data_IF_813784357920
#
_entry.id   IF_813784357920
#
_cell.length_a   1.000
_cell.length_b   1.000
_cell.length_c   1.000
_cell.angle_alpha   90.00
_cell.angle_beta   90.00
_cell.angle_gamma   90.00
#
_symmetry.space_group_name_H-M   'P 1'
#
loop_
_entity.id
_entity.type
_entity.pdbx_description
1 polymer ?
#
# COMPACT_ATOMS: atom_id res chain seq x y z
N UNK A 1 -15.56 45.99 -15.87
CA UNK A 1 -16.03 45.43 -14.78
C UNK A 1 -16.28 44.10 -14.77
N UNK A 2 -15.50 43.44 -13.36
CA UNK A 2 -15.28 42.34 -13.17
C UNK A 2 -16.64 41.52 -12.93
N UNK A 3 -16.98 40.17 -12.96
CA UNK A 3 -18.26 39.98 -12.56
C UNK A 3 -17.72 38.83 -11.21
N UNK A 4 -17.84 38.45 -9.78
CA UNK A 4 -18.08 38.02 -9.02
C UNK A 4 -19.30 36.73 -8.79
N UNK A 5 -19.24 35.62 -9.78
CA UNK A 5 -20.47 34.51 -9.18
C UNK A 5 -20.33 33.38 -8.19
N UNK A 6 -21.28 33.47 -7.66
CA UNK A 6 -21.70 31.86 -6.99
C UNK A 6 -22.28 31.32 -7.51
N UNK A 7 -22.59 30.05 -8.05
CA UNK A 7 -23.31 29.47 -8.77
C UNK A 7 -23.69 27.91 -7.63
N UNK A 8 -24.71 27.60 -7.28
CA UNK A 8 -25.32 26.35 -6.59
C UNK A 8 -26.02 25.36 -7.60
N UNK A 9 -25.33 24.71 -8.05
CA UNK A 9 -25.40 23.84 -9.13
C UNK A 9 -27.07 22.97 -8.63
N UNK A 10 -26.80 22.42 -7.80
CA UNK A 10 -27.89 21.95 -6.94
C UNK A 10 -29.46 22.72 -7.02
N UNK A 11 -29.38 24.01 -7.02
CA UNK A 11 -30.38 24.69 -6.94
C UNK A 11 -31.15 25.01 -8.85
N UNK A 12 -29.85 24.93 -9.48
CA UNK A 12 -30.15 24.92 -10.79
C UNK A 12 -30.20 23.54 -11.84
N UNK A 13 -29.59 22.24 -11.05
CA UNK A 13 -29.73 20.83 -11.50
C UNK A 13 -30.63 20.19 -10.42
N UNK A 14 -31.69 20.08 -10.78
CA UNK A 14 -32.87 19.15 -9.13
C UNK A 14 -31.92 17.85 -9.44
N UNK A 15 -31.96 17.27 -7.93
CA UNK A 15 -30.94 16.17 -7.70
C UNK A 15 -31.72 15.14 -8.32
N UNK A 16 -31.27 14.25 -9.05
CA UNK A 16 -31.98 13.16 -9.08
C UNK A 16 -32.67 12.38 -7.78
N UNK A 17 -33.67 11.34 -7.94
CA UNK A 17 -34.21 10.71 -6.99
C UNK A 17 -33.38 10.35 -6.05
N UNK A 18 -33.78 10.65 -4.58
CA UNK A 18 -32.50 10.84 -3.73
C UNK A 18 -32.05 9.16 -2.45
N UNK A 19 -32.61 8.48 -3.53
CA UNK A 19 -32.28 7.12 -2.46
C UNK A 19 -31.37 6.53 -3.43
N UNK A 20 -30.01 5.69 -3.30
CA UNK A 20 -29.28 4.49 -3.44
C UNK A 20 -27.54 5.10 -3.88
N UNK A 21 -27.19 4.38 -4.49
CA UNK A 21 -25.45 4.63 -5.03
C UNK A 21 -25.24 4.07 -6.29
N UNK A 22 -26.42 3.68 -7.52
CA UNK A 22 -26.33 3.17 -8.62
C UNK A 22 -25.94 4.58 -9.63
N UNK A 23 -25.27 4.12 -10.33
CA UNK A 23 -24.38 5.46 -11.25
C UNK A 23 -25.97 5.97 -12.32
N UNK A 24 -27.04 5.54 -12.27
CA UNK A 24 -28.36 6.32 -12.69
C UNK A 24 -28.87 6.97 -12.03
N UNK A 25 -28.89 6.62 -10.60
CA UNK A 25 -29.44 7.76 -9.62
C UNK A 25 -28.75 9.08 -9.38
N UNK A 26 -27.37 9.16 -10.09
CA UNK A 26 -27.02 10.52 -10.04
C UNK A 26 -27.30 11.21 -11.35
N UNK A 27 -27.76 10.82 -12.49
CA UNK A 27 -28.59 11.23 -13.48
C UNK A 27 -29.62 12.30 -12.80
N UNK A 28 -29.83 13.21 -13.57
CA UNK A 28 -31.24 13.98 -13.56
C UNK A 28 -32.10 13.07 -14.28
N UNK A 29 -33.01 12.45 -13.84
CA UNK A 29 -33.49 11.54 -14.56
C UNK A 29 -35.29 12.29 -15.05
N UNK A 30 -35.60 12.91 -14.18
CA UNK A 30 -36.70 13.91 -14.97
C UNK A 30 -36.55 14.86 -15.29
N UNK A 31 -35.52 15.74 -15.62
CA UNK A 31 -34.97 16.46 -16.97
C UNK A 31 -33.93 16.37 -17.58
N UNK A 32 -34.03 15.49 -17.69
CA UNK A 32 -33.26 14.38 -18.97
C UNK A 32 -33.72 15.31 -20.36
N UNK A 33 -32.96 16.09 -20.85
CA UNK A 33 -33.55 17.16 -22.13
C UNK A 33 -35.01 17.92 -21.83
N UNK A 34 -34.64 18.16 -20.75
CA UNK A 34 -34.83 19.36 -20.16
C UNK A 34 -34.46 21.03 -20.48
N UNK A 35 -35.16 22.35 -20.73
CA UNK A 35 -33.69 23.19 -20.72
C UNK A 35 -34.59 23.90 -19.40
N UNK A 36 -32.93 23.82 -18.31
CA UNK A 36 -33.23 24.43 -17.38
C UNK A 36 -32.89 25.45 -16.99
N UNK A 37 -33.20 26.55 -16.27
CA UNK A 37 -33.06 27.96 -16.13
C UNK A 37 -31.71 27.81 -15.24
N UNK A 38 -30.13 28.02 -15.89
CA UNK A 38 -29.65 28.03 -14.93
C UNK A 38 -29.34 29.66 -13.79
N UNK A 39 -30.17 30.70 -13.97
CA UNK A 39 -30.48 31.46 -13.46
C UNK A 39 -30.73 30.99 -11.68
N UNK A 40 -31.41 30.14 -11.51
CA UNK A 40 -32.16 29.99 -10.28
C UNK A 40 -30.65 29.18 -9.54
N UNK A 41 -29.82 28.84 -10.01
CA UNK A 41 -28.20 28.49 -9.30
C UNK A 41 -27.64 29.98 -9.06
N UNK A 42 -27.72 31.09 -8.90
CA UNK A 42 -27.11 32.45 -8.80
C UNK A 42 -27.64 32.64 -7.53
N UNK A 43 -26.40 32.51 -6.73
CA UNK A 43 -26.78 33.10 -5.39
C UNK A 43 -26.03 34.17 -5.04
N UNK A 44 -25.19 34.61 -5.78
CA UNK A 44 -24.51 35.80 -5.57
C UNK A 44 -24.29 36.35 -7.05
N UNK A 45 -24.04 37.39 -7.23
CA UNK A 45 -23.58 37.96 -8.41
C UNK A 45 -23.61 39.71 -8.07
N UNK A 46 -22.23 39.76 -8.74
CA UNK A 46 -21.27 41.33 -7.83
C UNK A 46 -20.73 41.88 -9.18
N UNK A 47 -20.87 43.08 -9.29
CA UNK A 47 -19.85 43.39 -10.41
C UNK A 47 -18.48 44.10 -9.32
N UNK A 48 -17.40 43.63 -9.66
CA UNK A 48 -16.79 43.91 -9.36
C UNK A 48 -15.81 45.50 -9.95
N UNK A 49 -14.63 45.98 -9.21
CA UNK A 49 -14.41 47.20 -9.86
C UNK A 49 -13.28 47.49 -11.16
N UNK A 50 -12.69 46.01 -10.45
CA UNK A 50 -11.44 45.66 -11.24
C UNK A 50 -11.60 44.15 -11.69
N UNK A 51 -11.23 44.05 -12.83
CA UNK A 51 -10.58 42.74 -13.46
C UNK A 51 -10.19 41.47 -13.18
N UNK A 52 -10.50 40.84 -11.85
CA UNK A 52 -9.76 40.32 -10.83
C UNK A 52 -10.54 38.41 -11.53
N UNK A 53 -9.21 37.70 -11.39
CA UNK A 53 -9.83 36.03 -11.44
C UNK A 53 -9.38 35.77 -10.14
N UNK A 54 -10.46 35.11 -9.77
CA UNK A 54 -10.46 33.96 -8.46
C UNK A 54 -9.08 33.50 -8.31
N UNK A 55 -8.69 32.96 -7.27
CA UNK A 55 -7.69 32.21 -7.15
C UNK A 55 -8.05 31.23 -6.42
N UNK A 56 -8.74 31.51 -4.96
CA UNK A 56 -8.83 30.50 -4.02
C UNK A 56 -10.28 30.72 -3.13
N UNK A 57 -10.56 29.99 -2.86
CA UNK A 57 -11.92 30.36 -1.95
C UNK A 57 -11.27 29.84 -0.17
N UNK A 58 -11.29 30.28 0.75
CA UNK A 58 -10.44 29.34 2.07
C UNK A 58 -11.62 30.64 2.83
N UNK A 59 -12.29 29.53 3.87
CA UNK A 59 -13.40 29.76 4.82
C UNK A 59 -14.14 30.60 4.30
N UNK A 60 -14.17 31.76 4.67
CA UNK A 60 -14.62 33.00 4.00
C UNK A 60 -14.40 34.38 3.52
N UNK A 61 -13.30 33.86 2.90
CA UNK A 61 -12.16 35.03 1.89
C UNK A 61 -12.17 33.93 0.62
N UNK A 62 -13.03 35.03 -0.53
CA UNK A 62 -12.18 34.84 -1.88
C UNK A 62 -11.05 35.74 -2.11
N UNK A 63 -9.65 34.82 -2.37
CA UNK A 63 -8.47 35.66 -2.51
C UNK A 63 -8.88 35.26 -4.16
N UNK A 64 -8.40 36.46 -4.50
CA UNK A 64 -8.81 37.00 -6.17
C UNK A 64 -7.10 37.90 -6.35
N UNK A 65 -6.65 37.98 -7.68
CA UNK A 65 -5.97 38.84 -8.31
C UNK A 65 -6.11 39.69 -9.31
N UNK A 66 -5.41 40.89 -9.44
CA UNK A 66 -6.13 41.30 -10.64
C UNK A 66 -4.18 42.56 -11.58
N UNK A 67 -4.41 41.99 -12.31
CA UNK A 67 -2.62 41.76 -12.47
C UNK A 67 -1.09 41.72 -11.44
N UNK A 68 -1.16 42.69 -11.13
CA UNK A 68 0.14 42.60 -10.00
C UNK A 68 -0.78 42.81 -8.06
N UNK A 69 -2.08 42.69 -8.57
CA UNK A 69 -2.91 43.23 -7.52
C UNK A 69 -2.79 41.98 -6.82
N UNK A 70 -2.70 41.73 -5.63
CA UNK A 70 -3.68 40.46 -4.61
C UNK A 70 -5.06 41.44 -3.64
N UNK A 71 -5.99 40.52 -3.65
CA UNK A 71 -7.51 41.31 -3.53
C UNK A 71 -8.33 40.02 -2.11
N UNK A 72 -8.41 40.59 -1.06
CA UNK A 72 -9.90 39.68 -0.71
C UNK A 72 -11.04 40.41 -0.33
N UNK A 73 -11.49 39.38 -0.86
CA UNK A 73 -13.28 39.55 -0.83
C UNK A 73 -13.84 38.77 0.11
N UNK A 74 -14.59 39.31 0.94
CA UNK A 74 -15.83 38.26 1.71
C UNK A 74 -16.24 37.28 0.47
N UNK A 75 -16.36 36.62 1.25
CA UNK A 75 -17.28 35.25 0.45
C UNK A 75 -18.69 35.55 0.49
N UNK A 76 -19.38 36.13 1.13
CA UNK A 76 -20.95 36.61 1.06
C UNK A 76 -21.24 37.21 0.85
N UNK A 77 -20.87 38.66 0.66
CA UNK A 77 -20.93 39.73 0.63
C UNK A 77 -20.42 40.17 -0.92
N UNK A 78 -19.01 39.66 -1.01
CA UNK A 78 -18.09 40.18 -2.14
C UNK A 78 -17.25 41.52 -1.78
N UNK A 79 -17.98 42.59 -0.54
CA UNK A 79 -17.16 43.20 -0.17
C UNK A 79 -15.60 43.28 -0.02
N UNK A 80 -14.70 44.02 -0.82
CA UNK A 80 -13.17 44.14 -0.79
C UNK A 80 -13.12 44.11 1.00
N UNK A 81 -11.87 43.01 1.37
CA UNK A 81 -11.26 43.09 2.64
C UNK A 81 -10.31 44.31 2.76
N UNK A 82 -9.40 43.52 1.51
CA UNK A 82 -8.32 44.53 1.73
C UNK A 82 -7.87 44.37 0.32
N UNK A 83 -6.77 44.87 -0.05
CA UNK A 83 -6.08 45.09 -1.48
C UNK A 83 -4.80 45.55 -1.38
N UNK A 84 -4.20 44.24 -1.94
CA UNK A 84 -2.05 44.72 -1.45
C UNK A 84 -1.76 44.51 -3.17
N UNK A 85 -1.39 45.94 -3.30
CA UNK A 85 -0.17 45.62 -4.48
C UNK A 85 0.79 45.47 -4.12
N UNK A 86 1.68 44.41 -4.76
CA UNK A 86 2.70 44.07 -4.95
C UNK A 86 3.47 45.21 -5.04
N UNK A 87 4.12 45.34 -3.92
CA UNK A 87 5.01 46.91 -3.52
C UNK A 87 6.57 46.21 -4.24
N UNK A 88 6.86 46.74 -5.65
CA UNK A 88 8.25 46.58 -6.30
C UNK A 88 9.06 47.05 -5.76
N UNK A 89 8.71 48.11 -4.56
CA UNK A 89 9.94 49.06 -4.16
C UNK A 89 10.58 48.59 -2.84
N UNK A 90 9.77 47.37 -2.26
CA UNK A 90 10.64 46.68 -1.12
C UNK A 90 11.45 45.51 -1.73
N UNK A 91 11.65 45.27 -3.07
CA UNK A 91 12.36 43.98 -3.31
C UNK A 91 14.06 44.79 -4.07
N UNK A 92 14.54 44.09 -4.35
CA UNK A 92 15.95 44.71 -5.27
C UNK A 92 15.43 44.99 -6.62
N UNK A 93 15.92 46.08 -7.10
CA UNK A 93 15.85 46.61 -8.11
C UNK A 93 16.04 44.90 -9.51
N UNK A 94 14.86 44.79 -10.84
CA UNK A 94 15.57 43.66 -11.70
C UNK A 94 14.57 42.63 -11.24
N UNK A 95 13.87 42.31 -10.58
CA UNK A 95 13.33 41.45 -10.19
C UNK A 95 12.39 41.09 -10.75
N UNK A 96 12.61 40.14 -11.72
CA UNK A 96 10.87 39.56 -12.50
C UNK A 96 10.62 38.28 -11.59
N UNK A 97 9.55 38.86 -10.81
CA UNK A 97 8.52 37.96 -10.31
C UNK A 97 7.79 37.31 -11.30
N UNK A 98 7.20 36.19 -11.68
CA UNK A 98 6.57 35.52 -12.67
C UNK A 98 5.14 36.65 -13.34
N UNK A 99 5.65 36.77 -14.35
CA UNK A 99 4.44 36.93 -15.69
C UNK A 99 3.98 36.01 -15.40
N UNK A 100 3.26 34.63 -14.41
CA UNK A 100 3.24 33.30 -14.96
C UNK A 100 1.64 33.40 -14.45
N UNK A 101 0.80 33.78 -15.53
CA UNK A 101 -0.59 33.39 -15.76
C UNK A 101 -0.86 32.12 -14.92
N UNK A 102 -0.12 31.48 -14.30
CA UNK A 102 -0.41 29.94 -13.91
C UNK A 102 -0.12 29.54 -12.00
N UNK A 103 -0.35 30.68 -11.55
CA UNK A 103 0.17 30.50 -9.83
C UNK A 103 -1.19 29.82 -9.15
N UNK A 104 -1.45 28.76 -9.40
CA UNK A 104 -2.22 27.99 -9.04
C UNK A 104 -2.81 27.86 -7.03
N UNK A 105 -3.73 28.16 -6.95
CA UNK A 105 -4.42 28.24 -5.32
C UNK A 105 -4.36 27.38 -4.38
N UNK A 106 -2.84 26.65 -4.20
CA UNK A 106 -2.97 25.99 -3.30
C UNK A 106 -1.50 26.27 -2.03
N UNK A 107 -1.17 27.24 -2.02
CA UNK A 107 -0.29 27.79 -0.90
C UNK A 107 -1.36 28.49 0.42
N UNK A 108 -2.16 28.45 0.35
CA UNK A 108 -3.03 28.92 1.49
C UNK A 108 -3.72 27.66 2.58
N UNK A 109 -3.40 27.87 3.69
CA UNK A 109 -3.49 26.81 4.67
C UNK A 109 -3.76 27.68 5.72
N UNK A 110 -5.52 27.25 6.95
CA UNK A 110 -5.34 28.03 8.30
C UNK A 110 -5.16 29.36 8.15
N UNK A 111 -5.81 30.16 7.20
CA UNK A 111 -5.72 31.28 6.80
C UNK A 111 -4.58 32.22 7.07
N UNK A 112 -3.58 31.38 6.51
CA UNK A 112 -2.38 32.16 5.89
C UNK A 112 -2.17 31.64 4.31
N UNK A 113 -1.68 32.86 3.48
CA UNK A 113 -1.40 32.70 2.25
C UNK A 113 0.11 32.87 2.45
N UNK A 114 0.71 31.46 1.73
CA UNK A 114 2.46 31.89 1.25
C UNK A 114 2.76 32.16 -0.40
N UNK A 115 3.96 32.80 0.15
CA UNK A 115 4.59 33.74 -1.12
C UNK A 115 5.90 33.08 -1.13
N UNK A 116 6.42 32.46 -2.48
CA UNK A 116 8.13 32.41 -3.03
C UNK A 116 8.50 33.46 -3.40
N UNK A 117 9.60 33.88 -2.85
CA UNK A 117 10.54 34.93 -3.99
C UNK A 117 11.20 34.07 -4.32
N UNK A 118 11.31 34.43 -5.83
CA UNK A 118 12.42 33.04 -6.81
C UNK A 118 13.93 33.64 -6.62
N UNK A 119 13.92 34.96 -6.77
CA UNK A 119 15.37 35.41 -7.06
C UNK A 119 16.35 35.42 -5.17
N UNK A 120 15.20 35.60 -4.60
CA UNK A 120 16.06 35.20 -2.94
C UNK A 120 15.54 34.03 -2.35
N UNK A 121 14.87 32.92 -3.27
CA UNK A 121 14.77 31.69 -3.16
C UNK A 121 14.06 31.72 -1.06
N UNK A 122 13.01 32.60 -1.10
CA UNK A 122 12.55 32.50 0.12
C UNK A 122 10.72 32.54 0.15
N UNK A 123 10.42 31.99 1.25
CA UNK A 123 8.83 32.32 1.54
C UNK A 123 8.49 33.39 2.61
N UNK A 124 7.49 33.83 2.49
CA UNK A 124 7.28 34.61 3.06
C UNK A 124 5.32 34.58 3.30
N UNK A 125 4.63 34.60 4.41
CA UNK A 125 3.42 34.34 5.04
C UNK A 125 2.33 35.53 5.66
N UNK A 126 1.13 35.79 5.35
CA UNK A 126 0.09 36.79 5.11
C UNK A 126 -0.92 36.24 5.49
N UNK A 127 -1.41 37.39 6.54
CA UNK A 127 -2.51 36.93 7.23
C UNK A 127 -3.86 36.75 5.74
N UNK A 128 -4.56 35.73 5.39
CA UNK A 128 -5.90 35.86 4.14
C UNK A 128 -6.72 36.70 4.27
N UNK A 129 -7.52 37.40 6.05
CA UNK A 129 -8.10 38.31 6.22
C UNK A 129 -7.65 39.59 5.83
N UNK A 130 -6.48 40.37 6.44
CA UNK A 130 -5.68 41.40 6.18
C UNK A 130 -4.81 41.79 5.23
N UNK A 131 -4.79 40.56 4.74
CA UNK A 131 -2.89 41.14 4.26
C UNK A 131 -2.41 41.46 4.19
N UNK A 132 -1.84 41.32 5.98
CA UNK A 132 -0.79 41.89 6.65
C UNK A 132 0.32 40.73 6.18
N UNK A 133 1.58 41.47 6.44
CA UNK A 133 2.75 39.95 6.74
C UNK A 133 2.85 39.50 8.30
N UNK A 134 3.17 38.08 8.42
CA UNK A 134 2.96 37.37 9.69
C UNK A 134 4.14 37.11 9.79
N UNK A 135 4.94 36.30 8.82
CA UNK A 135 6.51 35.77 9.15
C UNK A 135 6.99 36.15 8.02
N UNK A 136 8.58 35.99 7.41
CA UNK A 136 9.49 35.79 6.41
C UNK A 136 10.64 37.39 6.40
N UNK A 137 11.22 37.17 6.06
CA UNK A 137 11.83 36.01 4.65
C UNK A 137 11.98 34.40 5.56
N UNK A 138 11.50 33.14 5.37
CA UNK A 138 12.54 32.05 5.44
C UNK A 138 14.70 32.36 4.93
N UNK A 139 14.42 31.58 5.38
CA UNK A 139 16.28 31.25 5.01
C UNK A 139 16.20 30.73 3.44
N UNK A 140 17.33 31.30 2.36
CA UNK A 140 17.16 31.22 1.43
C UNK A 140 17.36 29.62 0.88
N UNK A 141 16.66 28.76 -0.19
CA UNK A 141 16.98 27.40 -0.51
C UNK A 141 18.46 27.65 -0.89
N UNK A 142 19.47 27.08 -0.49
CA UNK A 142 21.02 26.99 -0.88
C UNK A 142 21.27 26.36 -2.20
N UNK A 143 20.73 25.83 -2.97
CA UNK A 143 20.75 25.02 -4.37
C UNK A 143 19.60 25.83 -4.95
N UNK A 144 20.86 26.47 -6.17
CA UNK A 144 20.26 27.60 -7.18
C UNK A 144 19.25 27.04 -8.29
N UNK A 145 18.97 25.91 -8.28
CA UNK A 145 17.48 24.92 -8.50
C UNK A 145 16.33 25.09 -7.76
N UNK A 146 16.48 25.67 -6.67
CA UNK A 146 15.80 25.91 -5.55
C UNK A 146 14.61 27.56 -5.84
N UNK A 147 15.46 27.85 -7.08
CA UNK A 147 14.41 28.80 -7.90
C UNK A 147 13.21 28.46 -8.57
N UNK A 148 12.66 28.01 -8.78
CA UNK A 148 11.81 27.00 -9.17
C UNK A 148 10.65 26.73 -8.30
N UNK A 149 10.51 26.88 -6.68
CA UNK A 149 9.74 26.43 -5.93
C UNK A 149 8.61 27.07 -6.19
N UNK A 150 8.36 27.91 -6.31
CA UNK A 150 7.35 28.59 -6.56
C UNK A 150 6.41 28.45 -7.95
N UNK A 151 7.17 27.52 -8.71
CA UNK A 151 6.41 26.66 -9.69
C UNK A 151 5.96 25.66 -10.25
N UNK A 152 7.07 24.52 -9.42
CA UNK A 152 6.93 23.11 -9.38
C UNK A 152 5.93 22.40 -8.54
N UNK A 153 5.89 22.88 -6.80
CA UNK A 153 4.56 22.05 -6.14
C UNK A 153 4.74 22.41 -5.07
N UNK A 154 3.92 23.09 -4.41
CA UNK A 154 3.24 23.68 -3.60
C UNK A 154 1.65 23.88 -2.61
N UNK A 155 1.74 23.44 -2.24
CA UNK A 155 0.31 22.81 -1.24
C UNK A 155 0.09 23.22 0.63
N UNK A 156 -0.87 23.96 0.90
CA UNK A 156 -1.09 24.17 2.01
C UNK A 156 -1.96 23.31 2.09
N UNK A 157 -1.19 22.47 3.62
CA UNK A 157 -2.52 21.24 4.08
C UNK A 157 -1.87 20.88 5.38
N UNK A 158 -2.90 20.31 6.73
CA UNK A 158 -2.95 19.53 8.08
C UNK A 158 -1.87 20.50 8.60
N UNK A 159 -1.70 22.00 8.31
CA UNK A 159 -1.17 23.42 9.03
C UNK A 159 0.15 23.47 8.65
N UNK A 160 0.38 22.58 7.86
CA UNK A 160 1.63 23.09 6.80
C UNK A 160 1.67 23.43 5.80
N UNK A 161 2.42 24.03 5.51
CA UNK A 161 3.26 24.87 3.82
C UNK A 161 4.22 23.63 3.03
N UNK A 162 4.05 22.74 2.00
CA UNK A 162 4.62 21.82 1.66
C UNK A 162 4.94 22.58 -0.29
N UNK A 163 6.24 22.65 -0.20
CA UNK A 163 6.97 23.12 -1.12
C UNK A 163 8.33 22.04 -1.29
N UNK A 164 7.72 21.69 -2.83
CA UNK A 164 8.63 21.01 -4.23
C UNK A 164 9.53 21.77 -5.07
N UNK A 165 10.55 21.85 -5.15
CA UNK A 165 11.30 22.22 -6.38
C UNK A 165 12.22 21.63 -7.36
N UNK A 166 12.62 21.94 -8.42
CA UNK A 166 13.82 21.52 -8.93
C UNK A 166 15.28 20.95 -8.39
N UNK A 167 15.74 21.60 -7.79
CA UNK A 167 16.52 21.12 -6.23
C UNK A 167 16.49 19.16 -5.87
N UNK A 168 15.13 19.25 -5.98
CA UNK A 168 15.18 17.25 -5.81
C UNK A 168 14.68 17.59 -4.44
N UNK A 169 14.28 18.82 -3.51
CA UNK A 169 14.11 18.70 -2.48
C UNK A 169 12.55 19.26 -2.12
N UNK A 170 11.65 18.14 -1.37
CA UNK A 170 9.73 18.63 -0.74
C UNK A 170 10.51 19.37 0.56
N UNK A 171 9.79 20.15 0.88
CA UNK A 171 10.16 20.74 2.87
C UNK A 171 8.54 20.90 2.59
N UNK A 172 8.72 20.58 4.13
CA UNK A 172 7.91 21.46 4.92
C UNK A 172 8.04 22.31 5.87
N UNK A 173 7.31 23.36 5.63
CA UNK A 173 6.92 24.86 7.19
C UNK A 173 6.04 24.54 7.51
N UNK A 174 6.10 24.97 8.94
CA UNK A 174 4.59 25.40 9.58
C UNK A 174 3.96 26.64 8.94
N UNK A 175 2.91 26.37 8.62
CA UNK A 175 1.90 27.69 7.77
C UNK A 175 1.89 28.40 8.81
N UNK A 176 2.12 28.95 10.10
CA UNK A 176 1.69 29.75 10.40
C UNK A 176 2.73 31.05 11.43
N UNK A 177 4.26 29.88 11.50
CA UNK A 177 5.16 30.58 12.04
C UNK A 177 6.34 30.78 10.65
N UNK A 178 6.27 29.83 9.53
CA UNK A 178 7.38 29.71 8.59
C UNK A 178 8.57 28.64 8.80
N UNK A 179 8.42 28.42 9.80
CA UNK A 179 9.70 27.14 10.63
C UNK A 179 10.06 25.93 9.51
N UNK A 180 10.93 25.79 8.92
CA UNK A 180 11.54 24.38 8.22
C UNK A 180 11.07 23.46 9.38
N UNK A 181 9.86 22.39 9.30
CA UNK A 181 9.75 21.21 10.18
C UNK A 181 10.74 19.94 9.27
N UNK A 182 10.64 19.68 8.20
CA UNK A 182 10.73 18.66 7.75
C UNK A 182 11.89 18.80 6.48
N UNK A 183 12.30 18.49 5.93
CA UNK A 183 12.69 17.73 4.62
C UNK A 183 13.01 16.62 3.77
N UNK A 184 12.76 16.71 2.92
CA UNK A 184 12.68 15.14 1.90
C UNK A 184 13.93 15.65 0.38
N UNK A 185 15.01 14.58 0.20
CA UNK A 185 15.57 14.32 -0.92
C UNK A 185 15.38 13.41 -2.06
N UNK A 186 14.72 13.34 -3.00
CA UNK A 186 14.70 12.75 -3.83
C UNK A 186 16.21 11.51 -4.09
N UNK A 187 17.30 12.32 -3.73
CA UNK A 187 18.69 11.73 -4.19
C UNK A 187 19.22 12.21 -5.34
N UNK A 188 20.70 11.40 -5.50
CA UNK A 188 21.32 12.15 -6.69
C UNK A 188 20.87 11.48 -7.76
N UNK A 189 20.70 12.16 -8.83
CA UNK A 189 20.82 11.95 -10.45
C UNK A 189 22.00 11.13 -11.27
N UNK A 190 23.37 12.00 -11.07
CA UNK A 190 23.95 12.05 -11.57
C UNK A 190 24.17 12.77 -12.59
N UNK A 191 24.64 11.97 -14.02
CA UNK A 191 24.02 12.79 -15.40
C UNK A 191 23.12 12.46 -15.52
N UNK A 192 22.08 12.03 -15.58
CA UNK A 192 20.75 11.91 -15.76
C UNK A 192 19.83 13.07 -16.05
N UNK A 193 20.26 13.71 -15.13
CA UNK A 193 19.15 14.96 -15.17
C UNK A 193 20.65 16.16 -15.07
N UNK A 194 20.29 17.69 -15.60
CA UNK A 194 20.49 18.51 -16.30
C UNK A 194 20.97 18.80 -14.58
N UNK A 195 20.24 18.70 -13.87
CA UNK A 195 20.10 19.20 -11.90
C UNK A 195 21.55 18.63 -11.22
N UNK A 196 21.52 17.69 -11.66
CA UNK A 196 22.41 17.05 -10.85
C UNK A 196 21.77 15.89 -9.88
N UNK A 197 20.29 15.97 -9.57
CA UNK A 197 19.17 15.68 -8.66
C UNK A 197 17.79 15.19 -9.13
N UNK A 198 17.24 14.94 -8.70
CA UNK A 198 15.98 14.32 -9.30
C UNK A 198 15.16 15.27 -9.22
N UNK A 199 14.64 15.90 -10.42
CA UNK A 199 13.99 17.23 -10.28
C UNK A 199 12.49 17.06 -9.75
N UNK A 200 11.82 18.18 -8.76
CA UNK A 200 10.30 17.66 -8.62
C UNK A 200 9.82 18.72 -9.60
N UNK A 201 8.76 18.05 -10.26
CA UNK A 201 7.79 19.16 -11.34
C UNK A 201 6.56 18.41 -11.29
N UNK A 202 5.55 18.77 -12.04
CA UNK A 202 3.57 18.87 -12.07
C UNK A 202 3.05 18.64 -10.77
N UNK A 203 3.16 19.39 -9.56
CA UNK A 203 2.29 19.49 -8.10
C UNK A 203 2.97 18.79 -7.27
N UNK A 204 2.02 18.65 -6.30
CA UNK A 204 2.07 18.25 -4.99
C UNK A 204 0.47 17.26 -4.71
N UNK A 205 0.34 16.32 -4.05
CA UNK A 205 -0.91 15.89 -3.98
C UNK A 205 -0.93 15.55 -2.55
N UNK A 206 -2.21 15.96 -1.88
CA UNK A 206 -1.86 15.84 -0.02
C UNK A 206 -2.80 14.90 0.31
N UNK A 207 -3.23 13.86 0.67
CA UNK A 207 -4.19 13.08 1.32
C UNK A 207 -3.75 11.85 2.75
N UNK A 208 -4.85 11.95 3.32
CA UNK A 208 -4.62 10.74 4.33
C UNK A 208 -3.00 10.85 4.79
N UNK A 209 -3.22 12.10 5.38
CA UNK A 209 -1.67 12.03 6.17
C UNK A 209 -0.28 11.47 5.32
N UNK A 210 -0.65 12.13 4.10
CA UNK A 210 0.23 11.37 3.40
C UNK A 210 0.54 13.09 2.29
N UNK A 211 1.95 12.84 1.78
CA UNK A 211 2.93 13.60 0.04
C UNK A 211 2.90 12.78 -0.67
N UNK A 212 2.27 13.09 -1.94
CA UNK A 212 2.77 12.42 -2.81
C UNK A 212 3.47 13.23 -3.63
N UNK A 213 4.85 12.98 -4.46
CA UNK A 213 5.52 14.08 -5.35
C UNK A 213 6.14 13.23 -6.49
N UNK A 214 5.73 13.56 -7.33
CA UNK A 214 6.07 13.02 -8.74
C UNK A 214 7.53 13.87 -9.14
N UNK A 215 8.83 12.96 -9.11
CA UNK A 215 9.67 13.87 -10.28
C UNK A 215 9.00 14.06 -11.48
N UNK A 216 9.66 15.00 -12.39
CA UNK A 216 9.33 15.66 -13.57
C UNK A 216 10.01 16.47 -13.73
N UNK A 217 10.24 17.05 -14.81
CA UNK A 217 9.97 17.85 -15.75
C UNK A 217 9.02 18.94 -16.99
N UNK A 218 9.35 20.41 -16.75
CA UNK A 218 8.02 20.89 -17.49
C UNK A 218 8.42 20.77 -19.47
N UNK A 219 8.96 20.40 -19.53
CA UNK A 219 9.32 20.07 -21.10
C UNK A 219 10.03 19.16 -21.28
N UNK A 220 10.26 17.70 -21.12
CA UNK A 220 11.07 16.58 -20.93
C UNK A 220 11.93 16.64 -22.15
N UNK A 221 13.32 15.96 -21.92
CA UNK A 221 13.88 15.67 -23.51
C UNK A 221 13.52 14.67 -23.87
N UNK A 222 13.48 13.83 -25.11
CA UNK A 222 13.49 12.14 -25.71
C UNK A 222 15.10 11.53 -25.55
N UNK A 223 15.50 10.49 -25.34
CA UNK A 223 14.70 9.86 -24.12
C UNK A 223 14.30 10.29 -23.05
N UNK A 224 13.11 9.80 -22.54
CA UNK A 224 13.42 10.66 -21.77
C UNK A 224 14.23 9.95 -20.28
N UNK A 225 14.30 10.14 -18.90
CA UNK A 225 15.34 9.90 -17.99
C UNK A 225 14.41 8.36 -17.29
N UNK A 226 15.24 7.32 -16.94
CA UNK A 226 15.13 6.19 -16.42
C UNK A 226 14.96 5.92 -14.73
N UNK A 227 14.71 6.84 -14.21
CA UNK A 227 14.74 7.04 -12.89
C UNK A 227 13.71 7.79 -12.22
N UNK A 228 12.93 8.27 -12.72
CA UNK A 228 11.82 9.09 -12.13
C UNK A 228 10.92 8.17 -11.50
N UNK A 229 10.00 9.08 -10.18
CA UNK A 229 8.94 7.81 -9.47
C UNK A 229 8.29 9.31 -9.17
N UNK A 230 7.09 8.52 -8.65
CA UNK A 230 5.98 8.81 -7.49
C UNK A 230 6.79 8.34 -6.30
N UNK A 231 6.97 9.01 -5.69
CA UNK A 231 7.52 9.45 -3.95
C UNK A 231 6.25 9.68 -3.03
N UNK A 232 6.24 8.45 -2.27
CA UNK A 232 5.12 8.89 -1.40
C UNK A 232 5.89 9.35 0.51
N UNK A 233 5.36 10.21 1.30
CA UNK A 233 6.14 10.29 2.79
C UNK A 233 5.27 10.86 3.61
N UNK A 234 5.20 10.57 4.76
CA UNK A 234 4.22 11.15 5.86
C UNK A 234 4.41 12.92 5.60
N UNK A 235 3.15 13.47 5.65
CA UNK A 235 3.23 14.19 5.81
C UNK A 235 3.47 15.52 7.25
N UNK A 236 3.78 14.60 8.37
CA UNK A 236 4.41 15.03 9.49
C UNK A 236 5.71 15.51 9.77
N UNK A 237 6.39 14.20 9.29
CA UNK A 237 7.60 13.85 9.65
C UNK A 237 8.19 14.13 8.13
N UNK A 238 7.88 13.79 7.11
CA UNK A 238 8.74 13.81 5.98
C UNK A 238 9.52 12.17 5.76
N UNK A 239 9.19 11.16 6.37
CA UNK A 239 9.57 9.88 6.36
C UNK A 239 8.71 9.15 5.18
N UNK A 240 9.75 8.59 3.90
CA UNK A 240 9.16 7.99 3.20
C UNK A 240 8.60 6.57 3.34
N UNK A 241 7.57 6.57 2.92
CA UNK A 241 6.54 5.40 2.90
C UNK A 241 6.44 4.74 2.14
N UNK A 242 6.89 4.70 0.73
CA UNK A 242 7.35 3.75 -0.47
C UNK A 242 7.52 5.07 -1.81
N UNK A 243 7.58 4.00 -2.72
CA UNK A 243 7.86 4.93 -3.75
C UNK A 243 7.74 3.74 -5.39
N UNK A 244 7.53 4.08 -6.43
CA UNK A 244 7.38 3.82 -7.54
C UNK A 244 7.84 4.11 -8.76
N UNK A 245 8.63 3.66 -9.54
CA UNK A 245 8.87 3.63 -10.90
C UNK A 245 7.57 4.21 -11.75
N UNK A 246 8.34 5.46 -12.25
CA UNK A 246 7.01 6.09 -13.52
C UNK A 246 7.57 7.89 -13.87
N UNK A 247 7.28 8.12 -14.65
CA UNK A 247 6.88 9.21 -14.80
C UNK A 247 5.42 9.92 -14.99
N UNK A 248 5.18 10.33 -13.26
CA UNK A 248 3.70 10.69 -12.61
C UNK A 248 3.62 12.23 -12.75
N UNK A 249 2.41 12.70 -12.64
CA UNK A 249 2.15 14.42 -12.93
C UNK A 249 1.16 14.35 -11.44
N UNK A 250 1.88 14.72 -10.45
CA UNK A 250 1.38 14.90 -8.66
C UNK A 250 0.21 15.76 -8.65
N UNK A 251 -0.36 16.58 -9.64
CA UNK A 251 -1.10 17.62 -9.47
C UNK A 251 -2.53 16.85 -10.01
N UNK A 252 -2.14 15.53 -11.18
CA UNK A 252 -3.24 14.93 -11.82
C UNK A 252 -4.00 13.40 -10.56
N UNK A 253 -3.17 13.46 -10.06
CA UNK A 253 -3.84 12.26 -9.07
C UNK A 253 -4.66 13.02 -8.46
N UNK A 254 -5.76 11.44 -8.50
CA UNK A 254 -7.17 11.55 -7.70
C UNK A 254 -7.13 10.59 -6.92
N UNK A 255 -7.69 10.55 -5.69
CA UNK A 255 -7.38 9.75 -4.36
C UNK A 255 -9.21 10.07 -4.21
N UNK A 256 -9.79 8.88 -3.64
CA UNK A 256 -10.86 8.19 -3.21
C UNK A 256 -11.15 7.05 -2.77
N UNK A 257 -12.11 7.06 -1.71
CA UNK A 257 -12.27 5.73 -0.88
C UNK A 257 -11.04 4.83 -0.60
N UNK A 258 -9.92 5.50 -0.09
CA UNK A 258 -8.08 4.58 -0.08
C UNK A 258 -7.48 4.32 -1.14
N UNK A 259 -7.88 5.08 -2.63
CA UNK A 259 -7.44 4.63 -3.27
C UNK A 259 -7.05 5.53 -4.17
N UNK A 260 -5.45 5.92 -4.92
CA UNK A 260 -4.83 6.47 -5.82
C UNK A 260 -4.99 6.36 -7.31
N UNK A 261 -5.21 7.09 -8.26
CA UNK A 261 -5.22 6.59 -9.15
C UNK A 261 -4.39 7.95 -10.39
N UNK A 262 -3.10 7.49 -10.74
CA UNK A 262 -2.47 7.94 -11.38
C UNK A 262 -1.76 8.13 -13.17
N UNK A 263 -1.66 8.64 -13.78
CA UNK A 263 -1.22 8.17 -15.10
C UNK A 263 0.06 8.10 -15.24
N UNK A 264 0.92 7.15 -15.05
CA UNK A 264 2.25 7.10 -15.70
C UNK A 264 2.65 7.31 -17.29
N UNK A 265 3.43 7.78 -17.74
CA UNK A 265 3.88 8.24 -19.09
C UNK A 265 4.92 7.41 -19.28
N UNK A 266 5.78 6.73 -18.69
CA UNK A 266 6.33 5.64 -19.19
C UNK A 266 5.82 4.90 -19.85
N UNK A 267 4.87 4.05 -19.80
CA UNK A 267 4.32 2.89 -20.05
C UNK A 267 2.70 3.58 -20.51
N UNK A 268 2.18 5.01 -20.37
CA UNK A 268 1.13 5.20 -21.11
C UNK A 268 -0.14 4.32 -20.63
N UNK A 269 -0.16 3.94 -19.00
CA UNK A 269 -0.91 3.48 -18.51
C UNK A 269 -1.83 4.07 -17.06
N UNK A 270 -2.82 3.82 -16.79
CA UNK A 270 -3.59 4.44 -15.70
C UNK A 270 -3.39 3.27 -14.37
N UNK A 271 -2.75 3.53 -13.23
CA UNK A 271 -2.51 2.87 -12.10
C UNK A 271 -3.65 3.43 -10.74
N UNK A 272 -3.75 2.36 -10.54
CA UNK A 272 -4.77 2.39 -9.20
C UNK A 272 -4.20 1.61 -7.92
N UNK A 273 -3.96 2.25 -6.74
CA UNK A 273 -3.10 2.31 -6.02
C UNK A 273 -3.61 1.89 -4.69
N UNK A 274 -3.37 1.27 -3.83
CA UNK A 274 -4.01 1.30 -2.65
C UNK A 274 -4.52 -0.36 -1.98
N UNK A 275 -4.40 -0.60 -1.09
CA UNK A 275 -4.95 -1.83 -0.22
C UNK A 275 -5.66 -2.74 -0.71
N UNK A 276 -4.85 -3.87 -1.21
CA UNK A 276 -5.32 -4.95 -2.12
C UNK A 276 -6.11 -6.29 -1.47
N UNK A 277 -7.21 -6.60 -1.87
CA UNK A 277 -7.80 -8.23 -1.18
C UNK A 277 -6.93 -9.08 -1.82
N UNK A 278 -6.94 -10.89 -0.84
CA UNK A 278 -6.04 -11.49 -0.37
C UNK A 278 -7.16 -12.91 -0.32
N UNK A 279 -6.28 -13.60 -0.66
CA UNK A 279 -7.40 -15.19 -0.52
C UNK A 279 -6.19 -16.22 -0.20
N UNK A 280 -6.18 -16.44 0.95
CA UNK A 280 -6.08 -18.01 1.71
C UNK A 280 -6.56 -19.20 1.43
N UNK A 281 -6.04 -19.87 0.85
CA UNK A 281 -6.38 -21.39 0.56
C UNK A 281 -5.13 -22.81 1.67
N UNK A 282 -6.44 -23.85 1.87
CA UNK A 282 -5.15 -24.29 2.79
C UNK A 282 -5.44 -25.84 2.25
N UNK A 283 -4.31 -26.91 2.41
CA UNK A 283 -4.95 -27.98 1.78
C UNK A 283 -4.26 -29.43 3.38
N UNK A 284 -4.70 -30.18 3.59
CA UNK A 284 -4.60 -31.42 4.35
C UNK A 284 -4.52 -32.76 3.51
N UNK A 285 -4.18 -34.14 4.06
CA UNK A 285 -4.21 -34.94 3.52
C UNK A 285 -5.69 -35.66 3.83
N UNK A 286 -6.25 -36.11 2.34
CA UNK A 286 -7.87 -36.69 2.75
C UNK A 286 -7.84 -37.55 3.05
N UNK A 287 -6.35 -38.93 2.97
CA UNK A 287 -6.70 -40.06 3.86
C UNK A 287 -6.36 -39.83 5.75
N UNK A 288 -7.10 -40.55 6.10
CA UNK A 288 -6.68 -40.74 7.79
C UNK A 288 -5.29 -41.03 7.66
N UNK A 289 -4.29 -40.11 8.72
CA UNK A 289 -3.18 -40.84 8.92
C UNK A 289 -3.01 -41.16 10.51
N UNK A 290 -2.40 -42.25 10.64
CA UNK A 290 -2.37 -42.85 11.77
C UNK A 290 -1.18 -42.46 13.12
N UNK A 291 -2.22 -42.06 14.23
CA UNK A 291 -1.73 -41.30 15.19
C UNK A 291 -0.23 -41.34 15.43
N UNK A 292 0.70 -40.22 15.84
CA UNK A 292 2.34 -40.08 15.79
C UNK A 292 2.69 -40.01 14.63
N UNK A 293 2.11 -40.35 13.38
CA UNK A 293 2.73 -39.32 11.83
C UNK A 293 2.20 -38.11 11.60
N UNK A 294 3.28 -37.75 11.04
CA UNK A 294 3.71 -36.47 10.70
C UNK A 294 2.81 -36.03 9.61
N UNK A 295 2.03 -34.97 9.20
CA UNK A 295 1.32 -34.78 7.99
C UNK A 295 2.15 -33.39 7.32
N UNK A 296 1.73 -32.99 5.95
CA UNK A 296 2.52 -31.93 5.66
C UNK A 296 1.20 -30.93 5.56
N UNK A 297 0.89 -29.74 6.16
CA UNK A 297 -0.57 -28.99 5.98
C UNK A 297 0.34 -28.00 4.97
N UNK A 298 -0.18 -27.68 3.62
CA UNK A 298 -0.24 -27.24 2.61
C UNK A 298 -0.80 -26.23 2.38
N UNK A 299 -0.37 -24.41 1.55
CA UNK A 299 -1.90 -23.59 1.39
C UNK A 299 -0.91 -22.50 0.38
N UNK A 300 -1.30 -21.93 0.28
CA UNK A 300 -1.45 -20.42 -0.77
C UNK A 300 -1.90 -19.02 -0.05
N UNK A 301 -1.27 -18.06 -0.33
CA UNK A 301 -2.34 -16.53 0.09
C UNK A 301 -1.61 -16.18 -1.77
N UNK A 302 -2.49 -15.34 -1.76
CA UNK A 302 -1.96 -14.80 -3.29
C UNK A 302 -3.73 -12.93 -3.04
N UNK A 303 -2.53 -12.66 -3.87
CA UNK A 303 -3.38 -11.05 -4.46
C UNK A 303 -4.72 -11.53 -5.45
N UNK A 304 -6.23 -10.63 -5.15
CA UNK A 304 -7.15 -10.89 -5.28
C UNK A 304 -7.66 -9.56 -6.53
N UNK A 305 -6.36 -8.85 -6.07
CA UNK A 305 -6.11 -7.43 -7.02
C UNK A 305 -6.45 -7.27 -8.54
N UNK A 306 -7.91 -6.51 -9.43
CA UNK A 306 -7.69 -7.14 -10.59
C UNK A 306 -6.69 -6.84 -11.80
N UNK A 307 -5.60 -5.95 -11.11
CA UNK A 307 -4.33 -5.77 -11.56
C UNK A 307 -3.52 -7.35 -11.36
N UNK A 308 -3.33 -7.53 -10.64
CA UNK A 308 -2.03 -8.86 -10.27
C UNK A 308 -2.67 -9.62 -9.44
N UNK A 309 -4.18 -10.41 -9.93
CA UNK A 309 -4.87 -11.29 -9.74
C UNK A 309 -4.18 -12.82 -10.29
N UNK A 310 -4.27 -13.32 -8.83
CA UNK A 310 -2.97 -14.73 -8.47
C UNK A 310 -1.78 -14.38 -8.43
N UNK A 311 -1.16 -13.84 -7.96
CA UNK A 311 0.10 -13.21 -8.01
C UNK A 311 -0.34 -13.79 -6.30
N UNK A 312 1.43 -14.32 -5.89
CA UNK A 312 2.30 -13.91 -4.28
C UNK A 312 1.54 -12.82 -3.72
N UNK A 313 0.79 -12.76 -2.49
CA UNK A 313 1.12 -11.62 -1.63
C UNK A 313 2.89 -11.81 -0.92
N UNK A 314 3.39 -10.51 -1.23
CA UNK A 314 4.49 -10.04 -0.68
C UNK A 314 4.54 -9.60 0.90
N UNK A 315 6.09 -9.09 1.37
CA UNK A 315 5.85 -8.54 2.94
C UNK A 315 6.00 -6.81 1.77
N UNK A 316 5.20 -5.84 2.68
CA UNK A 316 4.94 -4.46 2.79
C UNK A 316 6.93 -3.89 2.22
N UNK A 317 7.53 -5.03 2.43
CA UNK A 317 9.25 -3.70 2.92
C UNK A 317 9.45 -4.47 0.85
N UNK A 318 8.71 -5.70 0.47
CA UNK A 318 8.75 -6.02 -1.24
C UNK A 318 8.26 -5.58 -2.16
N UNK A 319 7.09 -4.27 -1.61
CA UNK A 319 5.92 -4.32 -2.16
C UNK A 319 6.24 -3.29 -3.24
N UNK A 320 7.21 -2.54 -3.63
CA UNK A 320 7.74 -1.41 -4.57
C UNK A 320 8.08 -2.27 -5.52
N UNK A 321 8.92 -3.23 -5.32
CA UNK A 321 9.74 -3.75 -6.27
C UNK A 321 9.10 -4.82 -6.88
N UNK A 322 8.20 -5.69 -6.16
CA UNK A 322 6.85 -6.76 -7.04
C UNK A 322 6.33 -6.09 -7.60
N UNK A 323 5.33 -5.00 -7.12
CA UNK A 323 5.06 -3.96 -8.26
C UNK A 323 5.72 -3.96 -9.72
N UNK A 324 7.02 -2.90 -9.42
CA UNK A 324 7.61 -3.12 -10.72
C UNK A 324 8.02 -4.26 -11.62
N UNK A 325 8.44 -5.00 -10.62
CA UNK A 325 7.97 -6.31 -11.52
C UNK A 325 6.81 -6.93 -12.62
N UNK A 326 6.09 -6.93 -11.56
CA UNK A 326 4.34 -7.22 -12.21
C UNK A 326 3.80 -6.25 -13.33
N UNK A 327 3.61 -5.24 -13.02
CA UNK A 327 3.26 -4.19 -13.76
C UNK A 327 3.97 -3.58 -14.58
N UNK A 328 5.62 -3.08 -14.31
CA UNK A 328 6.53 -1.97 -14.89
C UNK A 328 7.53 -2.51 -15.31
N UNK A 329 7.49 -4.06 -15.88
CA UNK A 329 8.55 -4.54 -17.11
C UNK A 329 10.20 -4.40 -16.06
N UNK A 330 10.54 -4.35 -14.81
CA UNK A 330 11.35 -4.91 -13.82
C UNK A 330 11.61 -6.50 -13.40
N UNK A 331 13.00 -6.71 -13.82
CA UNK A 331 13.05 -8.01 -13.67
C UNK A 331 12.97 -8.44 -11.85
N UNK A 332 12.48 -9.84 -11.86
CA UNK A 332 12.18 -10.20 -10.57
C UNK A 332 12.63 -9.89 -9.25
N UNK A 333 12.58 -9.08 -8.00
CA UNK A 333 13.39 -8.81 -6.86
C UNK A 333 13.65 -10.13 -6.84
N UNK A 334 15.52 -10.29 -6.47
CA UNK A 334 15.70 -11.34 -5.50
C UNK A 334 15.92 -11.77 -4.83
N UNK A 335 15.31 -10.72 -3.38
CA UNK A 335 15.34 -10.60 -2.21
C UNK A 335 13.95 -10.27 -1.67
N UNK A 336 12.77 -10.20 -2.91
CA UNK A 336 11.30 -10.48 -2.12
C UNK A 336 11.08 -11.49 -0.98
N UNK A 337 10.68 -11.21 0.19
CA UNK A 337 9.98 -12.07 1.02
C UNK A 337 8.41 -12.35 1.20
N UNK A 338 8.30 -13.09 1.05
CA UNK A 338 6.60 -13.53 1.35
C UNK A 338 5.87 -13.14 3.17
N UNK A 339 5.09 -13.70 3.24
CA UNK A 339 4.04 -13.01 4.32
C UNK A 339 4.09 -14.12 5.43
N UNK A 340 3.54 -13.78 6.50
CA UNK A 340 3.22 -14.56 7.67
C UNK A 340 2.24 -15.47 7.58
N UNK A 341 1.69 -16.85 8.01
CA UNK A 341 0.83 -17.18 8.10
C UNK A 341 0.93 -18.36 9.00
N UNK A 342 -0.44 -17.87 9.89
CA UNK A 342 -0.79 -18.54 11.32
C UNK A 342 -1.53 -20.17 10.75
N UNK A 343 -0.90 -21.15 11.40
CA UNK A 343 -1.71 -22.44 11.57
C UNK A 343 -2.40 -22.78 13.00
N UNK A 344 -4.20 -22.92 12.61
CA UNK A 344 -4.42 -23.03 14.08
C UNK A 344 -5.25 -24.51 13.85
N UNK A 345 -5.55 -25.40 14.96
CA UNK A 345 -6.76 -26.46 14.76
C UNK A 345 -7.84 -26.40 15.89
N UNK A 346 -8.79 -26.62 15.50
CA UNK A 346 -9.71 -27.55 16.86
C UNK A 346 -9.55 -29.16 16.55
N UNK A 347 -9.57 -29.68 17.54
CA UNK A 347 -9.39 -30.99 17.97
C UNK A 347 -11.00 -31.47 17.77
N UNK A 348 -11.08 -33.21 18.01
CA UNK A 348 -12.04 -33.62 18.24
C UNK A 348 -12.57 -33.32 19.77
N UNK A 349 -12.22 -32.76 20.23
CA UNK A 349 -12.45 -32.46 21.82
C UNK A 349 -13.32 -30.83 21.74
N UNK A 350 -13.13 -30.14 20.58
CA UNK A 350 -12.98 -28.52 20.35
C UNK A 350 -11.99 -27.73 21.04
N UNK A 351 -10.97 -28.35 21.41
CA UNK A 351 -9.58 -27.65 21.76
C UNK A 351 -9.13 -26.59 20.65
N UNK A 352 -9.23 -25.12 20.65
CA UNK A 352 -8.65 -24.41 19.85
C UNK A 352 -7.06 -24.15 20.34
N UNK A 353 -6.28 -24.48 19.18
CA UNK A 353 -4.84 -24.06 19.36
C UNK A 353 -4.13 -23.50 18.39
N UNK A 354 -3.00 -22.75 18.91
CA UNK A 354 -2.25 -22.44 17.40
C UNK A 354 -0.88 -23.66 17.43
N UNK A 355 -0.56 -24.13 15.95
CA UNK A 355 0.10 -25.34 15.88
C UNK A 355 1.65 -25.02 15.49
N UNK A 356 1.66 -23.50 14.94
CA UNK A 356 2.76 -22.79 14.55
C UNK A 356 2.33 -21.97 13.42
N UNK A 357 3.26 -21.28 12.39
CA UNK A 357 3.25 -20.43 11.93
C UNK A 357 4.53 -20.80 10.20
N UNK A 358 4.04 -20.34 9.60
CA UNK A 358 4.84 -20.79 8.19
C UNK A 358 4.84 -19.36 7.15
N UNK A 359 6.13 -18.85 6.55
CA UNK A 359 6.10 -18.13 5.75
C UNK A 359 5.52 -18.15 4.42
N UNK A 360 5.26 -17.52 3.09
CA UNK A 360 4.99 -17.74 2.03
C UNK A 360 6.12 -17.83 1.34
N UNK A 361 6.41 -18.54 0.05
CA UNK A 361 7.48 -18.21 -0.85
C UNK A 361 6.81 -17.45 -1.89
N UNK A 362 7.70 -16.85 -2.60
CA UNK A 362 7.36 -16.07 -4.32
C UNK A 362 5.98 -16.62 -5.49
N UNK A 363 5.96 -17.60 -5.00
CA UNK A 363 4.29 -18.50 -5.31
C UNK A 363 3.44 -18.03 -4.66
N UNK A 364 3.60 -17.75 -3.61
CA UNK A 364 2.71 -17.55 -2.64
C UNK A 364 2.25 -19.15 -1.70
N UNK A 365 3.01 -19.73 -1.45
CA UNK A 365 3.15 -21.27 -0.87
C UNK A 365 3.51 -21.56 -0.01
N UNK A 366 2.92 -21.37 0.99
CA UNK A 366 3.60 -21.60 2.27
C UNK A 366 3.05 -23.59 2.68
N UNK A 367 4.24 -23.90 3.70
CA UNK A 367 3.69 -25.28 4.43
C UNK A 367 4.53 -25.60 5.80
N UNK A 368 3.72 -26.65 6.74
CA UNK A 368 4.12 -26.51 8.16
C UNK A 368 4.03 -28.51 8.00
N UNK A 369 5.11 -28.82 8.60
CA UNK A 369 4.56 -30.10 9.58
C UNK A 369 4.22 -30.23 10.61
N UNK A 370 3.48 -30.88 10.85
CA UNK A 370 2.40 -30.91 12.35
C UNK A 370 2.67 -32.83 12.53
N UNK A 371 2.45 -33.11 13.49
CA UNK A 371 2.19 -34.14 14.29
C UNK A 371 1.30 -33.79 15.33
N UNK A 372 -0.24 -34.86 15.19
CA UNK A 372 -1.81 -34.58 16.03
C UNK A 372 -1.13 -35.44 17.15
N UNK A 373 -1.37 -35.16 18.41
CA UNK A 373 -1.50 -35.44 19.44
C UNK A 373 -2.60 -36.41 20.34
N UNK A 374 -3.73 -36.49 19.64
CA UNK A 374 -5.06 -37.39 19.81
C UNK A 374 -5.46 -37.78 18.44
N UNK A 375 -6.25 -38.51 18.74
CA UNK A 375 -7.34 -39.64 17.52
C UNK A 375 -8.33 -38.54 17.58
N UNK A 376 -8.87 -38.42 16.10
CA UNK A 376 -10.09 -38.19 15.97
C UNK A 376 -10.08 -36.98 14.66
N UNK A 377 -11.14 -36.25 14.65
CA UNK A 377 -10.67 -35.08 12.82
C UNK A 377 -10.22 -33.78 13.59
N UNK A 378 -9.82 -33.12 13.27
CA UNK A 378 -8.87 -31.60 13.16
C UNK A 378 -10.06 -31.05 12.30
N UNK A 379 -10.26 -29.74 12.94
CA UNK A 379 -10.20 -28.59 11.74
C UNK A 379 -9.19 -27.72 11.73
N UNK A 380 -8.16 -27.65 10.63
CA UNK A 380 -7.47 -27.28 10.23
C UNK A 380 -7.70 -25.95 10.10
N UNK A 381 -7.40 -24.28 10.14
CA UNK A 381 -7.72 -23.24 9.78
C UNK A 381 -6.34 -22.70 9.36
N UNK A 382 -5.91 -21.86 8.21
CA UNK A 382 -4.85 -20.72 8.35
C UNK A 382 -5.21 -19.27 8.49
N UNK A 383 -4.52 -18.56 8.75
CA UNK A 383 -4.72 -17.16 8.62
C UNK A 383 -3.97 -16.25 8.53
N UNK A 384 -4.10 -15.57 7.23
CA UNK A 384 -3.30 -14.06 7.25
C UNK A 384 -3.32 -13.26 8.27
N UNK A 385 -3.78 -12.18 8.67
CA UNK A 385 -3.67 -11.15 9.12
C UNK A 385 -4.28 -10.35 8.50
N UNK A 386 -3.32 -10.06 7.40
CA UNK A 386 -3.48 -8.77 6.44
C UNK A 386 -2.13 -7.91 6.52
N UNK A 387 -1.50 -6.97 6.01
CA UNK A 387 -0.68 -6.29 5.89
C UNK A 387 -1.05 -4.58 5.48
N UNK A 388 0.13 -3.36 5.72
CA UNK A 388 -0.35 -2.69 5.32
C UNK A 388 -1.09 -2.55 3.94
N UNK A 389 -0.08 -3.50 2.85
CA UNK A 389 -0.70 -3.59 1.40
C UNK A 389 -2.06 -4.38 1.26
N UNK A 390 -1.95 -5.80 1.79
CA UNK A 390 -3.04 -6.16 2.21
C UNK A 390 -4.48 -6.68 2.73
N UNK A 391 -5.55 -6.73 2.49
CA UNK A 391 -6.11 -7.24 3.82
C UNK A 391 -6.05 -8.85 4.10
N UNK A 392 -7.00 -8.88 5.09
CA UNK A 392 -6.72 -10.72 5.56
C UNK A 392 -7.25 -11.49 5.22
N UNK A 393 -7.04 -12.69 5.22
CA UNK A 393 -7.99 -13.63 4.64
C UNK A 393 -7.69 -14.98 5.44
N UNK A 394 -8.54 -16.14 5.61
CA UNK A 394 -8.56 -17.46 6.06
C UNK A 394 -9.59 -18.21 5.26
N UNK A 395 -8.44 -19.32 5.89
CA UNK A 395 -9.43 -20.89 5.12
C UNK A 395 -9.13 -21.42 6.01
N UNK A 396 -10.33 -23.05 5.88
CA UNK A 396 -10.21 -24.03 6.84
C UNK A 396 -10.27 -25.51 5.87
N UNK A 397 -9.41 -26.43 6.24
CA UNK A 397 -10.48 -27.78 5.66
C UNK A 397 -9.98 -28.76 7.28
N UNK A 398 -10.51 -29.98 6.68
CA UNK A 398 -10.34 -31.00 7.71
C UNK A 398 -9.50 -32.65 7.38
N UNK A 399 -9.03 -33.04 8.65
CA UNK A 399 -8.16 -34.08 8.08
C UNK A 399 -8.74 -35.32 9.78
N UNK A 400 -8.42 -36.57 8.97
CA UNK A 400 -8.87 -37.41 10.32
C UNK A 400 -7.51 -37.72 10.41
N UNK A 401 -6.98 -38.32 12.01
CA UNK A 401 -5.97 -39.40 12.77
C UNK A 401 -7.10 -40.46 13.42
N UNK A 402 -6.39 -41.35 12.78
CA UNK A 402 -6.72 -42.91 13.49
C UNK A 402 -5.66 -43.43 14.13
N UNK A 403 -6.58 -44.15 15.17
CA UNK A 403 -5.50 -44.78 16.27
C UNK A 403 -4.40 -46.26 15.64
N UNK A 404 -3.30 -45.94 15.93
CA UNK A 404 -1.94 -46.53 15.73
C UNK A 404 -2.76 -48.03 16.04
N UNK A 405 -2.77 -49.47 15.26
CA UNK A 405 -2.39 -50.65 15.64
C UNK A 405 -1.75 -50.76 17.03
N UNK A 406 -1.77 -51.47 18.01
CA UNK A 406 -1.73 -51.82 18.87
C UNK A 406 -0.48 -53.16 17.64
N UNK A 407 0.69 -53.38 18.37
CA UNK A 407 1.71 -54.29 17.62
C UNK A 407 1.05 -55.55 18.08
N UNK A 408 0.79 -56.25 17.36
CA UNK A 408 0.54 -57.92 17.34
C UNK A 408 1.49 -58.46 18.34
N UNK A 409 1.15 -58.29 19.54
CA UNK A 409 1.93 -59.66 19.94
C UNK A 409 2.32 -60.96 19.91
N UNK A 410 3.64 -60.86 19.09
CA UNK A 410 4.05 -62.19 18.87
C UNK A 410 3.38 -63.56 19.13
N UNK A 411 2.64 -64.34 18.23
CA UNK A 411 2.56 -65.74 19.15
C UNK A 411 3.33 -66.07 19.44
N UNK A 412 3.61 -66.16 21.21
CA UNK A 412 4.20 -66.94 21.87
C UNK A 412 4.67 -68.34 21.53
N UNK A 413 5.80 -68.68 20.43
CA UNK A 413 5.76 -70.32 20.27
C UNK A 413 5.59 -71.55 21.26
N UNK A 414 4.45 -71.93 20.53
CA UNK A 414 4.20 -72.95 21.15
C UNK A 414 5.30 -73.94 21.16
N UNK A 415 5.02 -74.42 22.42
CA UNK A 415 6.51 -75.64 23.07
C UNK A 415 6.35 -76.76 21.88
N UNK A 416 7.20 -77.26 21.45
CA UNK A 416 7.30 -77.74 20.17
C UNK A 416 7.18 -79.25 21.22
N UNK A 417 6.09 -80.37 20.76
CA UNK A 417 6.08 -81.39 21.02
C UNK A 417 6.92 -82.08 21.61
N UNK A 418 7.49 -82.54 22.77
CA UNK A 418 8.40 -83.31 23.26
C UNK A 418 8.26 -84.82 22.86
N UNK A 419 7.63 -85.01 21.63
CA UNK A 419 7.54 -86.01 20.73
C UNK A 419 8.53 -86.93 20.38
N UNK A 420 9.82 -86.10 20.21
CA UNK A 420 10.97 -85.80 19.58
C UNK A 420 11.68 -86.41 20.41
N UNK A 421 11.77 -86.29 21.54
CA UNK A 421 12.59 -86.53 22.45
C UNK A 421 12.30 -87.92 23.24
N UNK A 422 10.85 -88.26 23.45
CA UNK A 422 10.27 -89.43 23.66
C UNK A 422 10.45 -90.72 22.66
N UNK A 423 10.32 -89.89 21.26
CA UNK A 423 10.82 -90.93 20.18
C UNK A 423 12.19 -91.58 20.48
N UNK A 424 13.37 -90.52 20.73
CA UNK A 424 14.79 -91.04 20.52
C UNK A 424 14.86 -91.52 21.40
N UNK A 425 14.37 -91.43 23.09
CA UNK A 425 14.76 -92.14 24.10
C UNK A 425 14.47 -93.34 24.01
N UNK A 426 12.98 -93.41 23.57
CA UNK A 426 12.64 -94.75 23.12
C UNK A 426 13.48 -95.64 22.48
N UNK A 427 13.82 -94.92 21.24
CA UNK A 427 14.54 -95.68 19.84
C UNK A 427 16.08 -96.18 20.76
N UNK A 428 16.24 -95.08 21.24
CA UNK A 428 18.15 -95.99 21.85
C UNK A 428 17.83 -96.97 22.73
N UNK A 429 16.82 -96.81 23.93
CA UNK A 429 16.36 -97.64 25.15
C UNK A 429 16.45 -98.88 24.16
N UNK A 430 15.72 -99.12 23.18
CA UNK A 430 15.41 -100.24 22.51
C UNK A 430 16.74 -100.90 21.72
N UNK A 431 17.33 -99.94 21.40
CA UNK A 431 18.71 -100.15 20.65
C UNK A 431 19.67 -100.89 21.29
N UNK A 432 19.77 -100.23 22.58
CA UNK A 432 20.81 -100.81 24.32
C UNK A 432 20.14 -102.52 24.14
N UNK A 433 18.57 -102.30 24.27
CA UNK A 433 18.18 -103.75 25.03
C UNK A 433 18.39 -104.97 23.67
N UNK A 434 18.41 -104.33 22.18
CA UNK A 434 18.55 -105.49 21.26
C UNK A 434 19.90 -105.82 21.38
N UNK A 435 21.06 -104.80 21.65
CA UNK A 435 22.55 -105.02 21.94
C UNK A 435 22.89 -105.72 22.75
N UNK A 436 22.42 -106.03 24.30
CA UNK A 436 22.91 -106.82 25.09
C UNK A 436 21.97 -108.12 24.78
N UNK A 437 20.94 -108.05 24.06
CA UNK A 437 20.27 -109.65 23.53
C UNK A 437 20.84 -110.34 22.66
N UNK A 438 21.57 -109.44 21.84
CA UNK A 438 22.39 -110.12 20.86
C UNK A 438 23.77 -110.74 21.46
N UNK A 439 24.30 -109.62 22.09
CA UNK A 439 25.28 -109.92 22.77
C UNK A 439 25.68 -111.21 24.03
N UNK A 440 23.95 -111.21 24.34
CA UNK A 440 24.37 -112.05 25.31
C UNK A 440 23.79 -113.61 24.39
N UNK A 441 22.64 -113.70 23.31
CA UNK A 441 23.16 -114.49 22.20
C UNK A 441 24.45 -115.45 22.07
N UNK A 442 25.33 -114.24 21.50
CA UNK A 442 26.60 -114.90 20.70
C UNK A 442 27.55 -115.14 22.06
N UNK A 443 26.93 -115.57 23.66
CA UNK A 443 28.00 -115.92 24.38
C UNK A 443 27.43 -117.12 24.88
N UNK A 444 26.36 -117.93 24.05
CA UNK A 444 25.83 -119.03 24.84
C UNK A 444 26.08 -120.13 23.57
N UNK A 445 27.13 -119.84 22.07
CA UNK A 445 27.60 -120.74 21.14
C UNK A 445 29.25 -120.83 21.30
N UNK A 446 29.44 -120.79 22.75
CA UNK A 446 31.11 -120.90 22.38
C UNK A 446 31.13 -122.03 24.47
N UNK A 447 30.53 -123.10 24.17
CA UNK A 447 31.35 -124.21 25.06
C UNK A 447 30.50 -124.90 24.31
#
# INVERSE_FOLDING_TARGET
>A
DGQLIVFNTTKAIPPGSPTGSGFWQWRPWNSAGEILDGNNGIEMNLTLTEDASVRQVVGDVIYAQSGDTFIGYDRWTGVKLWEAELNKAQYPPGIYRDRIGSMTPYSIHDDVYCEFIRETKQWYGYDVKTGNLIWGPTEPYENDWGYYAGYTGRVGAYGNLYAASYDGIVRCYDIRTGDLTWTYYAGDAGFETPYGTWPFYGGLTIADEKVFAANGEHSPGTPMWKGEKLHVMDAFTGEPLWNVSGWYQASSIAIADGKLVAHNLYDNQLYCFGKGPSKTTIEAPLTAITLGETLMIVGTVTDQSAGSNGAACVADESMSDWMGYLHMQKPIPTDAKGIEVTIDVIDDNGNFRNIGRATTDLTGKYGLMWTPDIPGQYTVIATFEGSDSYASSFAQTYFGVVESDEPISTPTPTPAPQTDTYIVASTIAILVGLGIIAFLLFRKKGT
#
